data_IF_329725260193
#
_entry.id   IF_329725260193
#
_cell.length_a   1.000
_cell.length_b   1.000
_cell.length_c   1.000
_cell.angle_alpha   90.00
_cell.angle_beta   90.00
_cell.angle_gamma   90.00
#
_symmetry.space_group_name_H-M   'P 1'
#
loop_
_entity.id
_entity.type
_entity.pdbx_description
1 polymer ?
#
# COMPACT_ATOMS: atom_id res chain seq x y z
N UNK A 1 -11.70 -0.05 21.05
CA UNK A 1 -12.46 -1.06 19.94
C UNK A 1 -11.23 -1.86 20.05
N UNK A 2 -11.19 -3.04 20.31
CA UNK A 2 -10.15 -4.00 19.95
C UNK A 2 -11.11 -4.88 18.93
N UNK A 3 -10.40 -4.78 17.91
CA UNK A 3 -10.58 -5.58 15.99
C UNK A 3 -10.31 -6.71 16.48
N UNK A 4 -11.47 -7.45 15.63
CA UNK A 4 -10.93 -9.17 15.51
C UNK A 4 -9.92 -9.46 15.30
N UNK A 5 -9.45 -10.74 15.62
CA UNK A 5 -8.35 -11.44 14.95
C UNK A 5 -8.09 -11.64 13.79
N UNK A 6 -8.48 -10.71 13.00
CA UNK A 6 -8.54 -10.89 11.15
C UNK A 6 -7.64 -9.80 10.69
N UNK A 7 -7.43 -8.72 12.17
CA UNK A 7 -6.62 -8.33 10.73
C UNK A 7 -5.18 -7.67 11.94
N UNK A 8 -3.83 -7.78 11.22
CA UNK A 8 -2.26 -7.71 12.03
C UNK A 8 -2.80 -6.55 12.88
N UNK A 9 -2.07 -6.28 13.97
CA UNK A 9 -1.88 -5.14 14.51
C UNK A 9 -0.69 -4.66 14.06
N UNK A 10 0.22 -3.98 13.13
CA UNK A 10 1.47 -3.41 12.40
C UNK A 10 1.88 -2.76 13.53
N UNK A 11 3.43 -2.63 14.39
CA UNK A 11 4.06 -1.58 15.15
C UNK A 11 3.95 -0.18 14.05
N UNK A 12 4.09 0.85 15.17
CA UNK A 12 4.00 2.04 14.71
C UNK A 12 4.79 2.95 13.14
N UNK A 13 5.30 2.03 13.06
CA UNK A 13 6.60 2.27 11.88
C UNK A 13 6.14 1.24 10.44
N UNK A 14 5.26 0.24 11.12
CA UNK A 14 4.78 -0.15 9.85
C UNK A 14 3.02 0.35 9.38
N UNK A 15 2.65 0.75 10.49
CA UNK A 15 1.44 1.81 10.22
C UNK A 15 1.86 3.20 9.60
N UNK A 16 2.99 3.74 9.66
CA UNK A 16 3.10 4.95 9.27
C UNK A 16 4.10 4.98 8.00
N UNK A 17 4.21 3.66 7.48
CA UNK A 17 5.11 3.00 6.20
C UNK A 17 3.47 2.92 5.22
N UNK A 18 2.48 2.45 5.83
CA UNK A 18 1.17 2.17 4.83
C UNK A 18 -0.05 3.55 4.86
N UNK A 19 0.34 4.33 5.66
CA UNK A 19 -0.07 5.90 5.25
C UNK A 19 0.67 6.09 4.43
N UNK A 20 2.05 6.49 4.16
CA UNK A 20 2.52 6.81 2.94
C UNK A 20 2.47 5.99 1.90
N UNK A 21 2.45 4.93 1.95
CA UNK A 21 2.00 3.99 0.62
C UNK A 21 0.61 4.59 0.32
N UNK A 22 -0.44 4.54 0.88
CA UNK A 22 -1.98 4.91 0.88
C UNK A 22 -1.80 7.00 -0.15
N UNK A 23 -1.46 7.71 0.85
CA UNK A 23 -1.22 8.86 0.42
C UNK A 23 -0.38 8.64 -1.03
N UNK A 24 0.86 7.86 -0.95
CA UNK A 24 0.99 8.21 -3.03
C UNK A 24 0.25 7.39 -3.95
N UNK A 25 -0.28 6.44 -3.37
CA UNK A 25 -1.41 5.44 -4.58
C UNK A 25 -2.43 6.58 -4.69
N UNK A 26 -3.18 7.54 -4.14
CA UNK A 26 -4.18 8.49 -4.01
C UNK A 26 -3.93 9.46 -5.40
N UNK A 27 -2.43 9.59 -5.69
CA UNK A 27 -2.26 10.05 -6.90
C UNK A 27 -2.44 9.81 -7.86
N UNK A 28 -2.47 8.36 -8.67
CA UNK A 28 -2.97 7.54 -9.53
C UNK A 28 -3.82 7.09 -9.27
N UNK A 29 -4.56 6.94 -8.00
CA UNK A 29 -6.06 6.99 -7.93
C UNK A 29 -6.75 8.03 -8.78
N UNK A 30 -6.29 9.05 -8.35
CA UNK A 30 -7.03 10.55 -9.04
C UNK A 30 -7.45 10.26 -10.59
N UNK A 31 -5.85 10.23 -10.84
CA UNK A 31 -5.71 9.91 -12.44
C UNK A 31 -6.38 8.78 -13.32
N UNK A 32 -6.55 7.88 -12.52
CA UNK A 32 -7.04 6.47 -12.98
C UNK A 32 -8.71 6.81 -12.94
N UNK A 33 -9.25 7.39 -11.80
CA UNK A 33 -10.40 7.46 -11.31
C UNK A 33 -11.28 8.41 -12.80
N UNK A 34 -10.78 9.21 -12.80
CA UNK A 34 -10.99 10.44 -13.49
C UNK A 34 -10.83 9.74 -14.89
N UNK A 35 -10.04 9.60 -15.53
CA UNK A 35 -9.78 8.69 -16.75
C UNK A 35 -10.14 7.82 -17.36
N UNK A 36 -10.72 6.79 -16.20
CA UNK A 36 -11.61 5.68 -16.43
C UNK A 36 -13.09 5.87 -16.64
N UNK A 37 -13.15 7.21 -15.72
CA UNK A 37 -14.88 7.43 -15.35
C UNK A 37 -15.11 7.86 -16.93
N UNK A 38 -14.29 8.99 -17.46
CA UNK A 38 -14.36 9.37 -18.85
C UNK A 38 -14.89 8.40 -19.42
N UNK A 39 -13.82 7.03 -19.71
CA UNK A 39 -14.43 6.47 -21.07
C UNK A 39 -15.19 5.62 -20.99
N UNK A 40 -15.71 5.58 -19.29
CA UNK A 40 -17.08 4.91 -19.20
C UNK A 40 -18.22 5.96 -20.08
N UNK A 41 -18.53 6.67 -19.25
CA UNK A 41 -18.88 7.56 -19.66
C UNK A 41 -19.11 8.03 -21.03
N UNK A 42 -18.02 7.85 -21.97
CA UNK A 42 -17.88 7.96 -23.48
C UNK A 42 -18.95 6.75 -23.85
N UNK A 43 -17.99 5.17 -23.57
CA UNK A 43 -18.72 4.39 -23.88
C UNK A 43 -19.99 3.88 -23.99
N UNK A 44 -20.66 4.35 -23.07
CA UNK A 44 -21.87 4.40 -22.41
C UNK A 44 -22.89 5.43 -22.61
N UNK A 45 -22.45 6.46 -23.53
CA UNK A 45 -23.40 7.97 -23.84
C UNK A 45 -24.32 7.07 -25.19
N UNK A 46 -23.97 5.86 -26.49
CA UNK A 46 -24.47 5.84 -27.26
C UNK A 46 -26.19 4.44 -26.73
N UNK A 47 -25.51 3.82 -25.63
CA UNK A 47 -26.86 3.14 -24.73
C UNK A 47 -27.75 3.61 -24.02
N UNK A 48 -26.95 4.39 -22.82
CA UNK A 48 -27.70 4.21 -22.00
C UNK A 48 -28.04 6.14 -22.23
N UNK A 49 -29.49 6.11 -21.30
CA UNK A 49 -29.76 7.91 -21.15
C UNK A 49 -28.85 8.36 -20.59
N UNK A 50 -28.79 9.87 -21.32
CA UNK A 50 -27.80 10.53 -21.78
C UNK A 50 -27.76 11.47 -20.13
N UNK A 51 -28.89 11.42 -19.43
CA UNK A 51 -29.62 11.96 -18.22
C UNK A 51 -28.46 11.05 -16.82
N UNK A 52 -28.65 9.62 -17.12
CA UNK A 52 -28.03 8.95 -15.90
C UNK A 52 -26.40 8.88 -16.40
N UNK A 53 -26.06 8.85 -17.79
CA UNK A 53 -24.54 9.20 -17.62
C UNK A 53 -23.96 10.48 -17.19
N UNK A 54 -24.68 11.54 -17.75
CA UNK A 54 -24.27 12.83 -16.99
C UNK A 54 -24.19 12.85 -15.31
N UNK A 55 -25.20 12.04 -14.81
CA UNK A 55 -25.33 12.09 -13.05
C UNK A 55 -24.13 11.20 -13.05
N UNK A 56 -24.31 10.58 -13.57
CA UNK A 56 -23.11 9.23 -12.88
C UNK A 56 -21.57 9.61 -13.52
N UNK A 57 -20.94 10.54 -14.36
CA UNK A 57 -19.90 11.36 -14.77
C UNK A 57 -20.20 12.20 -13.17
N UNK A 58 -20.82 12.95 -13.37
CA UNK A 58 -20.74 14.29 -12.31
C UNK A 58 -20.54 13.76 -11.01
N UNK A 59 -21.37 12.62 -10.37
CA UNK A 59 -20.76 11.98 -9.19
C UNK A 59 -19.75 11.75 -9.11
N UNK A 60 -18.90 10.87 -10.43
CA UNK A 60 -17.58 10.35 -9.99
C UNK A 60 -16.66 11.78 -10.15
N UNK A 61 -17.04 12.91 -10.83
CA UNK A 61 -15.91 13.72 -10.62
C UNK A 61 -16.00 14.40 -9.09
N UNK A 62 -17.30 14.41 -8.86
CA UNK A 62 -17.40 14.66 -7.56
C UNK A 62 -16.27 14.14 -6.26
N UNK A 63 -16.28 12.85 -6.36
CA UNK A 63 -15.68 11.84 -5.60
C UNK A 63 -14.02 12.25 -6.08
N UNK A 64 -13.91 12.21 -7.36
CA UNK A 64 -12.22 13.09 -7.21
C UNK A 64 -11.55 13.95 -6.96
N UNK A 65 -12.57 15.28 -6.39
CA UNK A 65 -12.50 16.27 -6.21
C UNK A 65 -12.04 15.71 -4.23
N UNK A 66 -13.14 15.09 -3.89
CA UNK A 66 -12.70 13.85 -2.56
C UNK A 66 -11.23 13.80 -2.25
N UNK A 67 -11.04 12.91 -3.21
CA UNK A 67 -9.48 12.73 -3.87
C UNK A 67 -8.48 13.91 -3.88
N UNK A 68 -8.38 14.77 -4.14
CA UNK A 68 -7.77 15.95 -4.27
C UNK A 68 -7.58 17.09 -2.93
N UNK A 69 -8.75 16.77 -2.56
CA UNK A 69 -9.04 17.37 -1.20
C UNK A 69 -7.78 16.51 0.16
N UNK A 70 -7.95 14.92 0.21
CA UNK A 70 -7.17 14.34 0.77
C UNK A 70 -5.88 14.16 0.55
N UNK A 71 -5.29 14.54 -0.97
CA UNK A 71 -4.02 15.07 -1.50
C UNK A 71 -3.92 16.14 -0.60
N UNK A 72 -4.24 17.08 -0.64
CA UNK A 72 -3.88 18.53 -0.14
C UNK A 72 -3.88 18.53 1.46
N UNK A 73 -5.05 18.12 2.29
CA UNK A 73 -5.24 17.87 3.67
C UNK A 73 -3.95 16.38 4.23
N UNK A 74 -3.50 16.12 3.83
CA UNK A 74 -2.42 14.61 4.63
C UNK A 74 -0.81 15.53 3.86
N UNK A 75 -1.04 15.92 2.73
CA UNK A 75 0.59 16.92 2.34
C UNK A 75 1.49 17.06 3.70
N UNK A 76 1.11 17.83 4.76
CA UNK A 76 1.89 17.90 5.90
C UNK A 76 2.26 16.63 6.59
N UNK A 77 0.86 15.96 6.70
CA UNK A 77 1.00 14.97 7.73
C UNK A 77 1.73 13.60 7.46
N UNK A 78 2.09 12.91 6.01
CA UNK A 78 2.56 12.49 5.47
C UNK A 78 4.26 12.20 5.81
N UNK A 79 4.93 13.86 5.60
CA UNK A 79 6.23 13.76 6.29
C UNK A 79 6.68 13.69 7.53
N UNK A 80 5.20 13.81 8.35
CA UNK A 80 5.91 13.86 9.80
C UNK A 80 6.27 12.53 10.42
N UNK A 81 7.69 12.87 10.88
CA UNK A 81 8.48 11.51 11.31
C UNK A 81 9.16 11.85 12.85
N UNK A 82 8.16 11.53 14.37
CA UNK A 82 7.17 10.17 14.35
C UNK A 82 5.89 11.00 14.25
N UNK A 83 4.85 9.88 13.75
CA UNK A 83 3.61 10.58 13.13
C UNK A 83 3.07 10.25 15.02
N UNK A 84 2.17 11.24 14.89
CA UNK A 84 1.19 11.67 16.07
C UNK A 84 0.11 10.66 16.29
N UNK A 85 -0.11 9.98 17.36
CA UNK A 85 -1.09 8.63 17.32
C UNK A 85 -2.82 9.81 17.07
N UNK A 86 -2.92 11.12 17.10
CA UNK A 86 -4.39 11.60 16.24
C UNK A 86 -3.98 11.79 14.81
N UNK A 87 -3.08 12.26 14.35
CA UNK A 87 -3.12 12.18 13.13
C UNK A 87 -3.00 10.93 11.94
N UNK A 88 -2.46 9.59 13.00
CA UNK A 88 -2.50 8.63 12.41
C UNK A 88 -4.51 8.11 12.60
N UNK A 89 -4.79 8.57 13.65
CA UNK A 89 -6.87 8.16 13.80
C UNK A 89 -7.33 8.59 12.42
N UNK A 90 -7.21 9.78 12.80
CA UNK A 90 -7.74 10.78 11.72
C UNK A 90 -7.40 10.83 10.19
N UNK A 91 -6.22 9.86 9.77
CA UNK A 91 -6.16 9.20 7.99
C UNK A 91 -6.75 8.26 8.02
N UNK A 92 -6.87 7.02 9.36
CA UNK A 92 -7.47 5.87 9.23
C UNK A 92 -8.99 6.35 9.09
N UNK A 93 -9.51 7.54 9.69
CA UNK A 93 -11.13 7.79 9.18
C UNK A 93 -11.49 8.07 7.95
N UNK A 94 -10.55 9.31 7.97
CA UNK A 94 -10.79 9.60 6.50
C UNK A 94 -10.45 9.07 5.72
N UNK A 95 -9.53 8.06 5.14
CA UNK A 95 -9.62 6.89 4.42
C UNK A 95 -10.62 5.60 4.02
N UNK A 96 -10.93 5.68 5.31
CA UNK A 96 -12.20 4.91 5.71
C UNK A 96 -13.39 5.27 4.53
N UNK A 97 -13.92 6.56 4.96
CA UNK A 97 -14.74 7.68 4.51
C UNK A 97 -14.17 8.03 2.95
N UNK A 98 -13.24 7.86 2.61
CA UNK A 98 -12.99 8.11 1.16
C UNK A 98 -12.71 7.09 0.42
N UNK A 99 -12.69 5.95 0.94
CA UNK A 99 -13.21 4.39 0.00
C UNK A 99 -14.20 4.40 -0.08
N UNK A 100 -15.66 4.51 0.73
CA UNK A 100 -16.66 4.05 0.92
C UNK A 100 -17.79 5.18 0.03
N UNK A 101 -16.64 6.08 -0.36
CA UNK A 101 -17.41 7.30 -1.38
C UNK A 101 -17.34 6.24 -3.16
N UNK A 102 -16.33 5.72 -3.40
CA UNK A 102 -16.02 5.39 -4.49
C UNK A 102 -16.79 4.04 -4.84
N UNK A 103 -16.63 3.05 -3.43
CA UNK A 103 -17.88 2.00 -3.03
C UNK A 103 -18.83 2.46 -3.98
N UNK A 104 -19.61 3.60 -3.64
CA UNK A 104 -21.37 4.04 -4.28
C UNK A 104 -20.98 4.09 -5.82
N UNK A 105 -19.76 5.05 -6.27
CA UNK A 105 -18.98 4.90 -7.29
C UNK A 105 -19.37 4.14 -8.35
N UNK A 106 -18.70 2.86 -8.16
CA UNK A 106 -18.34 2.18 -8.71
C UNK A 106 -19.39 1.14 -9.10
N UNK A 107 -19.88 0.69 -8.01
CA UNK A 107 -21.09 0.30 -7.66
C UNK A 107 -22.40 1.19 -8.89
N UNK A 108 -22.84 1.92 -8.79
CA UNK A 108 -23.71 2.66 -9.43
C UNK A 108 -23.57 2.33 -11.15
N UNK A 109 -22.06 2.22 -11.69
CA UNK A 109 -22.39 1.92 -12.98
C UNK A 109 -23.39 0.85 -13.13
N UNK A 110 -24.05 -0.25 -13.04
CA UNK A 110 -24.81 -0.72 -12.54
C UNK A 110 -26.56 0.03 -13.20
N UNK A 111 -26.64 1.52 -13.01
CA UNK A 111 -27.67 1.92 -13.62
C UNK A 111 -27.06 2.43 -14.85
N UNK A 112 -26.34 2.70 -15.86
CA UNK A 112 -25.69 2.57 -16.86
C UNK A 112 -25.64 1.17 -17.72
N UNK A 113 -25.90 0.10 -16.69
CA UNK A 113 -26.86 -1.39 -17.66
C UNK A 113 -27.77 -0.96 -18.52
N UNK A 114 -28.48 -1.23 -19.44
CA UNK A 114 -29.33 -1.17 -20.87
C UNK A 114 -30.06 -2.40 -20.98
N UNK A 115 -30.87 -2.74 -20.90
CA UNK A 115 -31.93 -4.20 -20.79
C UNK A 115 -31.48 -3.87 -22.46
N UNK A 116 -31.29 -5.07 -23.23
CA UNK A 116 -31.06 -5.51 -24.54
C UNK A 116 -29.26 -5.04 -25.12
N UNK A 117 -29.04 -3.96 -24.61
CA UNK A 117 -27.93 -3.27 -24.85
C UNK A 117 -26.41 -4.31 -24.22
N UNK A 118 -26.02 -5.35 -25.02
CA UNK A 118 -25.31 -6.52 -24.59
C UNK A 118 -23.69 -6.06 -24.91
N UNK A 119 -23.17 -5.56 -25.66
CA UNK A 119 -22.17 -4.61 -25.67
C UNK A 119 -21.98 -3.78 -24.54
N UNK A 120 -22.83 -2.94 -24.24
CA UNK A 120 -22.58 -1.54 -23.22
C UNK A 120 -22.38 -2.60 -22.39
N UNK A 121 -23.46 -3.71 -21.57
CA UNK A 121 -23.32 -4.13 -20.22
C UNK A 121 -22.57 -4.78 -20.17
N UNK A 122 -21.78 -5.37 -21.24
CA UNK A 122 -20.22 -6.40 -21.19
C UNK A 122 -19.28 -4.99 -20.94
N UNK A 123 -19.53 -4.00 -21.11
CA UNK A 123 -17.85 -3.04 -21.43
C UNK A 123 -18.40 -2.62 -19.87
N UNK A 124 -19.23 -1.98 -19.57
CA UNK A 124 -19.90 -1.27 -17.90
C UNK A 124 -19.18 -2.38 -16.97
N UNK A 125 -19.55 -3.82 -17.05
CA UNK A 125 -19.39 -5.02 -16.26
C UNK A 125 -17.57 -5.44 -16.15
N UNK A 126 -16.86 -5.22 -17.42
CA UNK A 126 -15.69 -5.24 -17.61
C UNK A 126 -14.93 -4.04 -17.08
N UNK A 127 -14.98 -2.92 -17.02
CA UNK A 127 -14.72 -1.83 -16.64
C UNK A 127 -15.03 -1.86 -15.14
N UNK A 128 -16.21 -1.65 -14.30
CA UNK A 128 -16.32 -2.34 -13.10
C UNK A 128 -15.33 -3.45 -12.38
N UNK A 129 -15.15 -4.64 -12.86
CA UNK A 129 -14.48 -5.82 -12.76
C UNK A 129 -13.12 -5.52 -12.66
N UNK A 130 -12.10 -4.82 -13.66
CA UNK A 130 -11.34 -4.47 -13.58
C UNK A 130 -10.71 -2.76 -12.70
N UNK A 131 -11.53 -2.20 -12.39
CA UNK A 131 -11.43 -1.00 -11.07
C UNK A 131 -11.46 -2.06 -9.79
N UNK A 132 -12.36 -3.56 -9.78
CA UNK A 132 -12.56 -3.66 -8.41
C UNK A 132 -11.08 -4.16 -8.54
N UNK A 133 -10.70 -5.52 -9.30
CA UNK A 133 -9.51 -5.90 -9.33
C UNK A 133 -7.97 -5.20 -8.66
N UNK A 134 -7.89 -3.72 -9.56
CA UNK A 134 -7.22 -2.47 -9.10
C UNK A 134 -7.63 -2.43 -7.58
N UNK A 135 -8.47 -2.13 -6.96
CA UNK A 135 -8.57 -1.78 -5.58
C UNK A 135 -8.78 -2.71 -4.64
N UNK A 136 -8.46 -3.86 -5.37
CA UNK A 136 -7.96 -5.61 -4.44
C UNK A 136 -6.61 -5.10 -4.42
N UNK A 137 -5.80 -4.80 -4.92
CA UNK A 137 -4.31 -4.58 -5.01
C UNK A 137 -3.74 -3.08 -4.60
N UNK A 138 -4.48 -2.57 -5.47
CA UNK A 138 -3.67 -0.26 -4.61
C UNK A 138 -4.34 -0.38 -3.58
N UNK A 139 -5.29 -1.00 -3.26
CA UNK A 139 -5.82 -0.56 -2.03
C UNK A 139 -5.63 -1.69 -0.77
N UNK A 140 -4.44 -2.09 -0.58
CA UNK A 140 -3.85 -3.20 -0.01
C UNK A 140 -3.16 -2.60 1.35
N UNK A 141 -2.97 -1.42 1.45
CA UNK A 141 -2.79 -0.87 2.28
C UNK A 141 -3.73 -0.27 3.48
N UNK A 142 -5.36 -0.46 3.02
CA UNK A 142 -6.26 -0.54 4.06
C UNK A 142 -7.03 -1.31 3.67
N UNK A 143 -7.00 -2.17 4.20
CA UNK A 143 -8.04 -4.05 3.87
C UNK A 143 -9.33 -3.44 4.08
N UNK A 144 -9.53 -3.00 5.80
CA UNK A 144 -11.14 -2.29 5.98
C UNK A 144 -11.62 -1.42 4.88
N UNK A 145 -10.85 -0.52 4.57
CA UNK A 145 -11.68 0.48 3.39
C UNK A 145 -12.08 -0.68 2.14
N UNK A 146 -10.96 -1.47 1.76
CA UNK A 146 -11.57 -2.49 0.68
C UNK A 146 -12.75 -3.11 0.94
N UNK A 147 -12.76 -3.75 2.34
CA UNK A 147 -14.07 -4.49 2.51
C UNK A 147 -15.37 -3.70 2.20
N UNK A 148 -15.13 -2.42 2.94
CA UNK A 148 -16.60 -1.70 3.21
C UNK A 148 -16.77 -1.23 1.89
N UNK A 149 -15.98 -0.51 0.66
CA UNK A 149 -15.58 -0.44 -0.67
C UNK A 149 -16.28 -1.16 -1.43
N UNK A 150 -16.04 -2.65 -1.39
CA UNK A 150 -16.42 -3.88 -2.19
C UNK A 150 -17.41 -4.22 -1.91
N UNK A 151 -17.86 -4.35 -0.90
CA UNK A 151 -19.40 -4.72 0.14
C UNK A 151 -20.50 -3.40 -0.84
N UNK A 152 -20.34 -2.15 -0.66
CA UNK A 152 -20.43 -1.38 -0.85
C UNK A 152 -21.20 -1.62 -2.87
N UNK A 153 -20.27 -1.30 -3.37
CA UNK A 153 -19.86 -1.73 -4.61
C UNK A 153 -20.98 -3.09 -5.35
N UNK A 154 -20.50 -4.45 -4.87
CA UNK A 154 -21.44 -5.44 -5.36
C UNK A 154 -22.19 -5.07 -5.01
N UNK A 155 -23.43 -4.81 -3.81
CA UNK A 155 -24.76 -4.48 -3.69
C UNK A 155 -25.30 -4.09 -4.21
N UNK A 156 -24.90 -2.34 -4.53
CA UNK A 156 -25.31 -1.21 -5.68
C UNK A 156 -25.64 -1.83 -6.99
N UNK A 157 -24.49 -2.69 -7.19
CA UNK A 157 -24.56 -3.44 -8.38
C UNK A 157 -25.18 -3.91 -8.80
N UNK A 158 -25.77 -4.95 -7.56
CA UNK A 158 -26.49 -6.46 -7.72
C UNK A 158 -27.89 -5.26 -7.50
N UNK A 159 -28.19 -4.42 -7.56
CA UNK A 159 -29.62 -3.73 -7.34
C UNK A 159 -29.86 -3.62 -8.39
N UNK A 160 -28.98 -3.51 -9.53
CA UNK A 160 -29.71 -3.59 -11.25
C UNK A 160 -29.34 -4.28 -12.03
N UNK A 161 -28.62 -5.64 -11.96
CA UNK A 161 -28.63 -7.05 -12.19
C UNK A 161 -29.99 -7.56 -13.12
N UNK A 162 -31.06 -7.05 -12.30
CA UNK A 162 -31.96 -7.98 -12.76
C UNK A 162 -32.59 -6.72 -13.73
N UNK A 163 -32.96 -5.92 -13.97
CA UNK A 163 -33.12 -4.68 -14.95
C UNK A 163 -32.76 -5.09 -16.10
N UNK A 164 -31.23 -5.33 -15.89
CA UNK A 164 -30.30 -5.26 -16.89
C UNK A 164 -30.34 -6.98 -17.46
N UNK A 165 -30.67 -7.75 -16.65
CA UNK A 165 -30.58 -9.52 -17.42
C UNK A 165 -31.53 -9.98 -17.21
N UNK A 166 -32.88 -9.86 -17.14
CA UNK A 166 -33.85 -10.45 -16.56
C UNK A 166 -33.45 -12.06 -15.78
N UNK A 167 -33.97 -13.08 -16.94
CA UNK A 167 -33.53 -14.05 -16.61
C UNK A 167 -32.34 -15.02 -16.08
N UNK A 168 -31.64 -14.10 -16.47
CA UNK A 168 -30.12 -14.41 -16.39
C UNK A 168 -29.92 -13.75 -15.07
N UNK A 169 -30.47 -13.24 -14.32
CA UNK A 169 -30.34 -12.38 -12.78
C UNK A 169 -29.51 -12.78 -11.89
N UNK A 170 -30.35 -14.11 -11.47
CA UNK A 170 -29.11 -15.08 -10.86
C UNK A 170 -28.05 -15.53 -11.20
N UNK A 171 -28.01 -15.82 -11.80
CA UNK A 171 -26.35 -16.11 -12.61
C UNK A 171 -26.20 -15.09 -12.32
N UNK A 172 -26.02 -13.58 -13.36
CA UNK A 172 -25.25 -12.68 -12.73
C UNK A 172 -24.82 -11.79 -10.97
N UNK A 173 -25.89 -12.30 -10.66
CA UNK A 173 -25.63 -12.05 -9.25
C UNK A 173 -24.88 -12.75 -8.48
N UNK A 174 -24.85 -14.77 -8.82
CA UNK A 174 -24.08 -15.44 -8.41
C UNK A 174 -22.15 -14.97 -8.72
N UNK A 175 -22.17 -14.86 -10.09
CA UNK A 175 -21.28 -14.26 -10.54
C UNK A 175 -20.52 -13.42 -9.83
N UNK A 176 -21.08 -12.09 -9.76
CA UNK A 176 -20.76 -10.69 -9.14
C UNK A 176 -20.75 -11.38 -7.35
N UNK A 177 -21.50 -12.24 -6.51
CA UNK A 177 -20.89 -12.68 -5.06
C UNK A 177 -19.41 -13.14 -5.26
N UNK A 178 -19.18 -14.40 -6.09
CA UNK A 178 -18.08 -14.99 -6.23
C UNK A 178 -17.05 -14.16 -6.36
N UNK A 179 -17.27 -13.04 -7.33
CA UNK A 179 -15.91 -12.25 -8.18
C UNK A 179 -15.92 -11.22 -6.95
N UNK A 180 -17.00 -10.86 -5.68
CA UNK A 180 -16.45 -10.04 -4.50
C UNK A 180 -15.73 -11.34 -3.93
N UNK A 181 -16.38 -12.37 -3.14
CA UNK A 181 -15.51 -13.53 -2.99
C UNK A 181 -13.82 -13.37 -3.05
N UNK A 182 -13.50 -14.07 -4.48
CA UNK A 182 -12.31 -13.98 -4.74
C UNK A 182 -11.80 -12.58 -4.70
N UNK A 183 -12.16 -11.63 -5.14
CA UNK A 183 -11.30 -10.12 -4.97
C UNK A 183 -10.93 -9.75 -3.32
N UNK A 184 -12.08 -10.08 -2.96
CA UNK A 184 -11.75 -9.70 -1.31
C UNK A 184 -10.74 -10.65 -0.94
N UNK A 185 -10.48 -12.01 -0.92
CA UNK A 185 -9.36 -12.65 -0.98
C UNK A 185 -7.99 -12.57 -1.73
N UNK A 186 -8.04 -11.67 -2.95
CA UNK A 186 -6.59 -11.85 -4.04
C UNK A 186 -6.28 -10.24 -2.87
N UNK A 187 -7.22 -9.07 -1.64
CA UNK A 187 -6.95 -8.15 -1.37
C UNK A 187 -6.58 -8.62 0.03
N UNK A 188 -6.88 -9.41 0.51
CA UNK A 188 -6.20 -10.36 1.80
C UNK A 188 -4.78 -10.69 1.60
N UNK A 189 -4.69 -11.37 0.66
CA UNK A 189 -3.13 -11.62 0.44
C UNK A 189 -2.32 -10.32 0.15
N UNK A 190 -2.60 -9.68 -0.84
CA UNK A 190 -2.08 -8.90 -1.01
C UNK A 190 -1.89 -7.99 0.50
N UNK A 191 -2.61 -7.58 0.63
CA UNK A 191 -2.01 -7.08 2.29
C UNK A 191 -1.45 -7.72 3.11
N UNK A 192 -1.44 -8.99 3.67
CA UNK A 192 -0.43 -9.93 4.14
C UNK A 192 0.82 -9.81 3.36
N UNK A 193 1.64 -9.88 1.94
CA UNK A 193 2.02 -9.88 1.22
C UNK A 193 3.00 -8.13 1.35
N UNK A 194 2.16 -7.33 1.51
CA UNK A 194 2.62 -5.34 1.64
C UNK A 194 2.92 -6.02 3.35
N UNK A 195 2.45 -6.55 4.19
CA UNK A 195 2.68 -6.46 5.66
C UNK A 195 4.10 -6.55 6.10
N UNK A 196 3.95 -8.35 5.04
CA UNK A 196 5.64 -9.50 5.15
C UNK A 196 6.74 -8.18 4.78
N UNK A 197 6.67 -7.62 3.33
CA UNK A 197 7.69 -6.60 2.48
C UNK A 197 8.17 -5.20 3.15
N UNK A 198 7.22 -4.77 4.31
CA UNK A 198 7.57 -3.68 4.78
C UNK A 198 8.00 -3.87 6.11
N UNK A 199 8.03 -5.38 7.07
CA UNK A 199 8.54 -5.74 7.77
C UNK A 199 10.25 -6.42 7.66
N UNK A 200 9.88 -7.07 6.48
CA UNK A 200 11.08 -7.78 5.73
C UNK A 200 12.61 -6.30 5.93
N UNK A 201 11.58 -5.44 5.21
CA UNK A 201 12.71 -3.93 4.66
C UNK A 201 13.46 -3.71 6.05
N UNK A 202 12.13 -3.49 7.03
CA UNK A 202 12.84 -2.53 8.16
C UNK A 202 13.72 -3.82 9.18
N UNK A 203 13.66 -5.24 9.05
CA UNK A 203 14.57 -5.99 9.89
C UNK A 203 15.94 -5.86 8.84
N UNK A 204 15.52 -6.20 7.73
CA UNK A 204 16.98 -5.81 6.85
C UNK A 204 17.98 -4.72 6.91
N UNK A 205 17.01 -3.02 7.21
CA UNK A 205 17.58 -2.08 7.74
C UNK A 205 18.50 -1.92 8.98
N UNK A 206 17.79 -2.68 9.83
CA UNK A 206 18.28 -3.04 11.21
C UNK A 206 19.93 -3.86 11.40
N UNK A 207 19.31 -4.95 10.55
CA UNK A 207 20.60 -6.09 10.35
C UNK A 207 21.56 -5.62 9.71
N UNK A 208 21.51 -4.64 8.72
CA UNK A 208 23.07 -3.58 8.15
C UNK A 208 23.08 -2.65 8.92
N UNK A 209 22.35 -2.45 10.18
CA UNK A 209 23.26 -1.15 10.69
C UNK A 209 23.68 -1.43 11.73
N UNK A 210 23.52 -3.34 12.36
CA UNK A 210 24.46 -3.82 13.28
C UNK A 210 25.53 -4.41 12.95
N UNK A 211 25.17 -5.11 11.55
CA UNK A 211 26.52 -4.94 10.95
C UNK A 211 27.65 -4.56 10.61
N UNK A 212 27.01 -3.04 10.30
CA UNK A 212 28.35 -1.94 10.34
C UNK A 212 28.81 -1.26 11.29
N UNK A 213 28.05 -1.34 12.50
CA UNK A 213 28.81 -1.06 14.01
C UNK A 213 29.77 -2.36 14.17
N UNK A 214 29.36 -3.49 13.87
CA UNK A 214 29.99 -4.56 14.45
C UNK A 214 31.84 -4.38 13.55
N UNK A 215 31.23 -4.01 12.26
CA UNK A 215 32.75 -4.37 11.60
C UNK A 215 33.86 -2.95 11.99
N UNK A 216 32.97 -1.68 12.37
CA UNK A 216 33.94 -0.76 12.87
C UNK A 216 34.06 -1.05 14.43
N UNK A 217 33.75 -2.12 15.09
CA UNK A 217 33.99 -2.45 16.42
C UNK A 217 35.40 -3.26 16.16
N UNK A 218 35.09 -4.13 15.26
CA UNK A 218 36.13 -5.46 14.94
C UNK A 218 37.21 -4.89 14.06
N UNK A 219 37.32 -3.65 13.46
CA UNK A 219 38.68 -2.75 12.75
C UNK A 219 39.04 -2.21 14.69
N UNK A 220 38.54 -1.30 14.85
CA UNK A 220 38.78 -1.09 15.94
C UNK A 220 39.49 -1.80 16.72
N UNK A 221 39.28 -2.96 17.23
CA UNK A 221 39.90 -4.11 17.70
C UNK A 221 41.13 -4.73 16.81
N UNK A 222 40.91 -4.97 15.51
CA UNK A 222 42.04 -5.50 14.80
C UNK A 222 43.56 -3.74 14.93
N UNK A 223 43.12 -2.59 15.06
CA UNK A 223 43.79 -1.36 15.27
C UNK A 223 44.69 -1.87 16.55
N UNK A 224 43.76 -1.73 17.49
CA UNK A 224 44.01 -2.02 18.87
C UNK A 224 45.25 -2.99 18.94
N UNK A 225 44.81 -3.86 18.72
CA UNK A 225 45.69 -5.40 18.63
C UNK A 225 46.99 -5.14 17.77
N UNK A 226 46.85 -4.63 16.83
CA UNK A 226 48.33 -3.86 16.13
C UNK A 226 49.13 -2.79 16.51
N UNK A 227 48.46 -2.08 17.42
CA UNK A 227 49.49 -0.95 17.99
C UNK A 227 50.42 -1.53 19.08
N UNK A 228 49.24 -2.82 19.76
CA UNK A 228 49.64 -3.19 21.17
C UNK A 228 50.45 -4.09 20.55
N UNK A 229 50.84 -4.96 19.79
CA UNK A 229 52.08 -5.19 19.34
C UNK A 229 53.39 -4.87 18.39
N UNK A 230 53.29 -3.66 17.50
CA UNK A 230 54.32 -3.03 17.31
C UNK A 230 54.52 -2.45 18.51
N UNK A 231 54.04 -1.97 19.95
CA UNK A 231 54.40 -1.39 20.93
C UNK A 231 55.52 -2.20 21.72
N UNK A 232 54.76 -4.10 21.88
CA UNK A 232 55.52 -4.78 23.00
C UNK A 232 56.88 -5.40 21.48
N UNK A 233 56.97 -5.32 20.43
CA UNK A 233 57.74 -5.47 19.49
C UNK A 233 58.84 -4.00 19.76
N UNK A 234 58.75 -3.18 20.04
CA UNK A 234 59.46 -2.52 19.81
C UNK A 234 60.48 -2.38 21.23
N UNK A 235 59.42 -2.73 22.77
CA UNK A 235 60.05 -2.68 24.00
C UNK A 235 60.85 -4.02 24.18
N UNK A 236 60.34 -5.01 23.14
CA UNK A 236 61.19 -6.49 23.19
C UNK A 236 62.69 -6.25 22.30
N UNK A 237 62.76 -5.39 20.97
CA UNK A 237 63.98 -4.80 20.60
C UNK A 237 64.64 -4.16 21.34
N UNK A 238 64.81 -2.97 22.17
CA UNK A 238 65.36 -2.42 23.09
C UNK A 238 66.18 -3.63 24.15
N UNK A 239 65.69 -4.39 25.02
CA UNK A 239 66.90 -5.42 25.42
C UNK A 239 67.59 -6.31 24.43
N UNK A 240 66.98 -6.57 23.58
CA UNK A 240 67.91 -7.54 22.71
C UNK A 240 68.98 -6.68 22.11
N UNK A 241 69.17 -5.36 21.84
CA UNK A 241 69.70 -4.71 21.16
C UNK A 241 71.03 -4.60 22.35
N UNK A 242 70.39 -4.34 23.58
CA UNK A 242 71.36 -3.83 24.55
C UNK A 242 72.37 -5.14 24.99
N UNK A 243 71.74 -6.33 25.08
CA UNK A 243 72.04 -7.73 25.10
C UNK A 243 73.05 -8.08 23.96
N UNK A 244 72.94 -7.72 23.11
CA UNK A 244 74.41 -7.84 21.25
C UNK A 244 75.35 -6.29 21.71
N UNK A 245 75.03 -5.49 22.41
CA UNK A 245 75.91 -4.26 22.17
C UNK A 245 77.07 -5.19 23.44
N UNK A 246 76.31 -5.48 24.38
CA UNK A 246 77.04 -6.17 26.01
C UNK A 246 77.81 -7.20 25.48
N UNK A 247 77.59 -8.59 24.34
CA UNK A 247 78.18 -9.64 23.73
C UNK A 247 79.19 -8.98 23.02
N UNK A 248 79.03 -7.97 21.92
CA UNK A 248 80.39 -7.33 21.40
C UNK A 248 81.18 -6.77 22.17
N UNK A 249 80.60 -5.98 23.73
CA UNK A 249 81.87 -5.23 24.08
C UNK A 249 82.62 -6.21 25.54
N UNK A 250 82.48 -7.89 25.55
CA UNK A 250 83.33 -8.94 26.05
C UNK A 250 83.54 -9.89 24.84
N UNK A 251 83.69 -9.28 23.38
CA UNK A 251 84.56 -9.95 22.08
C UNK A 251 85.61 -9.32 21.87
N UNK A 252 85.81 -8.29 22.30
CA UNK A 252 86.80 -7.54 22.07
C UNK A 252 87.96 -7.01 23.95
#
# INVERSE_FOLDING_TARGET
MKLFPWFPQPNAAVEHALLVLGYRNLKVHLVGHVGLSLVIACGAWAAAPHARVGLWLALMLAFSLGFGYGLWAFRKTVNQNPLTPAALTHWKRTSLCMAAAPGLGWGSVGFLLVQGAQVNNLLMLTAFAGAFAYSSVGNAHDLRAHFVSGSVATLVLASQLHTAFNDQNTLAVGMSLLFYAVMSWVARNAHSILLENISLRFANEQLARTNADNTVRAEQASHAKSEFFAAASHDLRQPVHALLLLIEAYRN
#
